data_IF_799881839020
#
_entry.id   IF_799881839020
#
_cell.length_a   1.000
_cell.length_b   1.000
_cell.length_c   1.000
_cell.angle_alpha   90.00
_cell.angle_beta   90.00
_cell.angle_gamma   90.00
#
_symmetry.space_group_name_H-M   'P 1'
#
loop_
_entity.id
_entity.type
_entity.pdbx_description
1 polymer ?
#
# COMPACT_ATOMS: atom_id res chain seq x y z
N UNK A 1 9.06 -19.77 -23.69
CA UNK A 1 9.32 -18.28 -23.99
C UNK A 1 10.58 -18.69 -22.74
N UNK A 2 12.15 -18.64 -22.80
CA UNK A 2 12.77 -19.02 -21.52
C UNK A 2 12.63 -17.61 -20.33
N UNK A 3 12.53 -17.96 -19.52
CA UNK A 3 12.55 -17.21 -17.68
C UNK A 3 13.85 -16.19 -18.26
N UNK A 4 13.64 -15.12 -18.63
CA UNK A 4 15.05 -14.39 -18.46
C UNK A 4 15.21 -14.24 -16.78
N UNK A 5 16.57 -15.00 -16.83
CA UNK A 5 16.87 -15.22 -15.26
C UNK A 5 17.13 -13.93 -14.76
N UNK A 6 17.10 -13.17 -13.79
CA UNK A 6 17.17 -12.05 -13.11
C UNK A 6 18.50 -11.70 -12.42
N UNK A 7 18.74 -10.94 -12.35
CA UNK A 7 20.09 -11.13 -11.30
C UNK A 7 20.18 -10.57 -10.20
N UNK A 8 20.37 -11.74 -9.12
CA UNK A 8 20.13 -11.51 -7.68
C UNK A 8 20.76 -10.57 -7.10
N UNK A 9 21.15 -9.68 -7.55
CA UNK A 9 21.79 -8.29 -7.28
C UNK A 9 20.86 -7.27 -7.46
N UNK A 10 20.27 -7.34 -8.64
CA UNK A 10 19.39 -6.70 -9.22
C UNK A 10 17.89 -6.38 -8.15
N UNK A 11 17.63 -7.77 -7.87
CA UNK A 11 16.52 -8.42 -6.92
C UNK A 11 17.03 -7.77 -5.38
N UNK A 12 17.83 -8.17 -4.96
CA UNK A 12 18.38 -7.13 -3.88
C UNK A 12 18.12 -5.80 -3.28
N UNK A 13 18.84 -5.06 -4.66
CA UNK A 13 19.08 -3.33 -4.64
C UNK A 13 16.91 -3.33 -5.17
N UNK A 14 16.42 -3.55 -5.59
CA UNK A 14 15.03 -3.08 -5.59
C UNK A 14 14.19 -3.62 -4.38
N UNK A 15 14.77 -4.68 -3.84
CA UNK A 15 14.33 -4.63 -2.23
C UNK A 15 14.43 -3.95 -1.45
N UNK A 16 15.72 -3.83 -1.44
CA UNK A 16 16.43 -2.49 -0.04
C UNK A 16 15.84 -1.26 -0.50
N UNK A 17 15.73 -0.81 -1.80
CA UNK A 17 14.92 0.50 -2.17
C UNK A 17 13.37 0.05 -1.65
N UNK A 18 13.00 -0.61 -2.07
CA UNK A 18 11.04 -0.79 -1.46
C UNK A 18 11.35 -0.44 0.24
N UNK A 19 12.19 -1.59 0.92
CA UNK A 19 12.34 -1.47 2.37
C UNK A 19 12.36 0.15 2.94
N UNK A 20 12.97 0.69 2.52
CA UNK A 20 13.70 1.89 3.15
C UNK A 20 13.29 2.44 2.45
N UNK A 21 12.47 3.03 0.77
CA UNK A 21 11.27 3.91 0.42
C UNK A 21 10.21 3.30 1.42
N UNK A 22 9.67 2.53 1.67
CA UNK A 22 8.10 2.35 2.22
C UNK A 22 8.38 2.56 3.50
N UNK A 23 9.43 1.98 4.70
CA UNK A 23 9.53 1.88 5.90
C UNK A 23 9.70 3.90 6.08
N UNK A 24 10.73 4.56 5.50
CA UNK A 24 10.91 5.80 5.63
C UNK A 24 9.34 6.82 5.38
N UNK A 25 8.43 6.29 4.63
CA UNK A 25 7.63 6.93 4.54
C UNK A 25 6.19 7.25 5.56
N UNK A 26 6.27 6.32 6.45
CA UNK A 26 5.97 6.68 7.53
C UNK A 26 6.47 7.73 9.04
N UNK A 27 7.59 7.33 8.70
CA UNK A 27 8.17 8.91 9.28
C UNK A 27 7.91 10.29 8.49
N UNK A 28 7.98 9.99 7.35
CA UNK A 28 8.06 11.22 6.33
C UNK A 28 6.35 11.80 6.54
N UNK A 29 5.25 11.00 6.05
CA UNK A 29 4.17 11.01 6.72
C UNK A 29 3.77 11.84 8.14
N UNK A 30 4.65 11.14 9.48
CA UNK A 30 4.57 11.75 10.55
C UNK A 30 5.17 13.13 10.45
N UNK A 31 6.02 13.63 9.95
CA UNK A 31 6.23 14.87 10.13
C UNK A 31 5.80 15.90 9.08
N UNK A 32 5.33 15.78 7.92
CA UNK A 32 4.23 16.38 7.55
C UNK A 32 2.85 16.83 7.61
N UNK A 33 2.70 15.67 8.44
CA UNK A 33 1.54 16.14 9.60
C UNK A 33 1.15 17.00 10.42
N UNK A 34 2.67 17.47 10.83
CA UNK A 34 2.65 18.45 11.98
C UNK A 34 1.99 19.78 11.22
N UNK A 35 2.46 20.37 9.85
CA UNK A 35 2.03 21.47 9.13
C UNK A 35 1.08 21.27 7.77
N UNK A 36 0.69 20.01 7.64
CA UNK A 36 -0.67 19.79 6.39
C UNK A 36 -1.71 19.19 7.23
N UNK A 37 -3.19 19.20 7.19
CA UNK A 37 -4.06 18.52 6.43
C UNK A 37 -3.57 17.05 6.34
N UNK A 38 -4.29 16.06 7.26
CA UNK A 38 -3.99 14.55 6.77
C UNK A 38 -4.27 14.58 5.16
N UNK A 39 -5.60 14.62 4.94
CA UNK A 39 -6.02 14.35 3.58
C UNK A 39 -5.15 15.25 2.66
N UNK A 40 -5.06 16.44 2.49
CA UNK A 40 -4.25 17.66 1.87
C UNK A 40 -3.07 16.53 1.49
N UNK A 41 -2.24 16.27 2.27
CA UNK A 41 -0.85 15.91 2.08
C UNK A 41 -0.92 14.78 1.24
N UNK A 42 -1.68 13.78 1.33
CA UNK A 42 -1.97 12.62 0.48
C UNK A 42 -2.37 12.87 -0.46
N UNK A 43 -3.00 13.65 -1.03
CA UNK A 43 -3.79 14.30 -2.17
C UNK A 43 -2.76 14.55 -3.08
N UNK A 44 -1.73 16.10 -2.69
CA UNK A 44 -0.77 16.64 -3.80
C UNK A 44 0.07 15.06 -3.85
N UNK A 45 0.84 14.75 -2.66
CA UNK A 45 1.89 13.51 -3.13
C UNK A 45 1.60 12.86 -4.14
N UNK A 46 0.01 12.11 -4.05
CA UNK A 46 -0.69 11.10 -5.16
C UNK A 46 -0.31 11.97 -6.58
N UNK A 47 -1.39 13.13 -7.05
CA UNK A 47 -1.87 13.42 -8.11
C UNK A 47 -0.20 13.92 -8.46
N UNK A 48 0.64 14.53 -7.68
CA UNK A 48 2.10 14.76 -8.65
C UNK A 48 2.65 13.70 -9.32
N UNK A 49 3.07 12.36 -8.34
CA UNK A 49 3.59 11.31 -8.07
C UNK A 49 2.50 10.43 -9.94
N UNK A 50 1.57 10.64 -9.57
CA UNK A 50 0.31 9.81 -10.47
C UNK A 50 0.91 10.96 -11.83
N UNK A 51 0.66 11.90 -12.23
CA UNK A 51 1.01 12.84 -13.16
C UNK A 51 2.28 12.82 -14.00
N UNK A 52 3.32 12.71 -13.12
CA UNK A 52 4.61 12.97 -13.16
C UNK A 52 4.75 11.69 -14.15
N UNK A 53 4.35 10.12 -13.59
CA UNK A 53 4.50 9.02 -14.17
C UNK A 53 3.69 8.79 -15.31
N UNK A 54 2.19 9.54 -15.90
CA UNK A 54 1.58 9.49 -16.56
C UNK A 54 2.17 10.42 -17.40
N UNK A 55 2.89 11.10 -17.77
CA UNK A 55 3.45 12.56 -18.53
C UNK A 55 4.69 11.47 -18.71
N UNK A 56 5.26 10.30 -18.27
CA UNK A 56 6.90 10.24 -18.46
C UNK A 56 6.18 9.07 -19.36
N UNK A 57 4.87 7.95 -19.40
CA UNK A 57 4.57 7.02 -20.10
C UNK A 57 3.74 7.40 -21.33
N UNK A 58 3.64 9.45 -21.45
CA UNK A 58 2.90 9.55 -22.52
C UNK A 58 3.69 9.19 -23.67
N UNK A 59 5.06 9.57 -23.25
CA UNK A 59 6.32 9.04 -24.66
C UNK A 59 6.20 7.91 -24.88
N UNK A 60 5.52 7.19 -24.20
CA UNK A 60 5.69 5.57 -24.80
C UNK A 60 4.78 4.77 -24.64
N UNK A 61 4.36 3.80 -25.92
CA UNK A 61 3.01 3.08 -26.28
C UNK A 61 2.66 2.18 -25.55
N UNK A 62 1.76 2.68 -24.35
CA UNK A 62 1.29 1.86 -23.44
C UNK A 62 -0.13 1.93 -23.32
N UNK A 63 -0.63 0.71 -24.26
CA UNK A 63 -1.97 0.21 -24.60
C UNK A 63 -3.15 1.44 -24.08
N UNK A 64 -4.35 1.50 -24.68
CA UNK A 64 -5.48 2.01 -24.58
C UNK A 64 -6.37 1.57 -23.54
N UNK A 65 -6.81 2.66 -22.97
CA UNK A 65 -8.12 2.54 -22.26
C UNK A 65 -9.51 2.14 -23.11
N UNK A 66 -9.93 1.05 -22.90
CA UNK A 66 -10.69 0.41 -23.89
C UNK A 66 -12.58 1.30 -23.68
N UNK A 67 -12.79 2.02 -22.58
CA UNK A 67 -13.29 2.96 -22.13
C UNK A 67 -13.72 3.06 -20.76
N UNK A 68 -15.06 4.13 -20.65
CA UNK A 68 -15.37 4.87 -19.78
C UNK A 68 -15.56 3.44 -18.11
N UNK A 69 -16.11 2.28 -18.78
CA UNK A 69 -16.28 0.96 -18.10
C UNK A 69 -14.93 0.73 -17.47
N UNK A 70 -13.94 0.83 -18.15
CA UNK A 70 -12.63 0.49 -17.57
C UNK A 70 -11.93 1.69 -17.15
N UNK A 71 -12.14 2.78 -16.67
CA UNK A 71 -11.67 4.02 -15.98
C UNK A 71 -12.04 3.77 -14.75
N UNK A 72 -13.34 3.76 -14.93
CA UNK A 72 -14.74 3.66 -13.67
C UNK A 72 -13.74 2.41 -12.59
N UNK A 73 -13.35 1.40 -13.34
CA UNK A 73 -12.66 0.02 -12.38
C UNK A 73 -11.24 0.92 -11.76
N UNK A 74 -10.19 2.00 -11.90
CA UNK A 74 -9.36 2.36 -11.78
C UNK A 74 -10.07 3.84 -11.07
N UNK A 75 -11.10 4.30 -10.85
CA UNK A 75 -11.20 4.70 -10.06
C UNK A 75 -11.66 4.39 -8.67
N UNK A 76 -12.21 3.72 -8.54
CA UNK A 76 -12.97 2.52 -7.52
C UNK A 76 -11.16 1.65 -7.22
N UNK A 77 -10.31 1.34 -7.90
CA UNK A 77 -8.99 0.73 -7.27
C UNK A 77 -8.39 2.11 -6.41
N UNK A 78 -8.43 3.36 -7.00
CA UNK A 78 -7.81 4.67 -6.63
C UNK A 78 -8.26 4.80 -5.31
N UNK A 79 -9.68 4.73 -4.98
CA UNK A 79 -10.81 4.74 -4.01
C UNK A 79 -10.61 4.02 -2.92
N UNK A 80 -10.37 3.09 -2.86
CA UNK A 80 -9.73 1.94 -1.53
C UNK A 80 -8.47 1.96 -1.38
N UNK A 81 -7.60 1.67 -2.50
CA UNK A 81 -5.95 1.55 -2.08
C UNK A 81 -5.10 2.93 -2.15
N UNK A 82 -5.70 4.06 -2.55
CA UNK A 82 -4.88 5.36 -2.27
C UNK A 82 -5.74 5.94 -1.33
N UNK A 83 -6.59 6.66 -1.79
CA UNK A 83 -7.64 7.87 -0.79
C UNK A 83 -8.11 6.91 0.54
N UNK A 84 -8.96 5.67 0.70
CA UNK A 84 -9.43 5.41 1.89
C UNK A 84 -8.25 5.14 2.82
N UNK A 85 -7.11 4.23 1.91
CA UNK A 85 -5.98 4.03 2.41
C UNK A 85 -5.05 5.33 3.04
N UNK A 86 -4.81 6.41 2.51
CA UNK A 86 -4.31 7.59 3.17
C UNK A 86 -4.68 8.25 4.02
N UNK A 87 -5.99 8.18 3.61
CA UNK A 87 -7.10 9.26 4.58
C UNK A 87 -6.60 8.40 5.83
N UNK A 88 -7.01 7.41 6.25
CA UNK A 88 -6.92 6.31 7.67
C UNK A 88 -5.69 6.10 8.04
N UNK A 89 -4.52 5.96 7.04
CA UNK A 89 -3.44 5.95 7.43
C UNK A 89 -2.86 7.54 8.24
N UNK A 90 -3.06 8.15 7.78
CA UNK A 90 -3.02 9.56 8.57
C UNK A 90 -3.74 9.83 9.16
N UNK A 91 -5.12 9.98 9.68
CA UNK A 91 -5.76 10.09 10.68
C UNK A 91 -5.17 9.31 11.88
N UNK A 92 -4.93 8.07 11.79
CA UNK A 92 -4.55 7.09 12.73
C UNK A 92 -3.29 7.56 13.36
N UNK A 93 -2.42 8.26 12.16
CA UNK A 93 -0.82 8.48 12.85
C UNK A 93 -0.84 10.26 13.09
N UNK A 94 -1.59 10.55 13.59
CA UNK A 94 -2.27 11.83 14.76
C UNK A 94 -2.10 11.18 16.14
N UNK A 95 -2.71 10.07 16.29
CA UNK A 95 -2.52 9.45 17.85
C UNK A 95 -1.49 8.49 17.68
N UNK A 96 -1.21 8.15 17.01
CA UNK A 96 -0.51 6.58 17.12
C UNK A 96 1.05 6.70 16.26
N UNK A 97 2.16 6.35 16.89
CA UNK A 97 3.44 6.69 16.84
C UNK A 97 3.85 5.94 15.24
N UNK A 98 4.55 6.08 14.44
CA UNK A 98 4.83 5.97 13.32
C UNK A 98 5.29 4.30 13.28
N UNK A 99 6.12 4.35 14.51
CA UNK A 99 6.49 2.59 14.52
C UNK A 99 5.50 1.73 14.73
N UNK A 100 4.39 1.76 15.35
CA UNK A 100 3.33 0.89 15.79
C UNK A 100 2.56 1.17 14.43
N UNK A 101 2.47 2.13 13.31
CA UNK A 101 1.66 2.28 12.38
C UNK A 101 2.21 1.69 11.25
N UNK A 102 3.42 1.51 11.12
CA UNK A 102 4.56 0.96 9.75
C UNK A 102 4.14 -0.95 10.72
N UNK A 103 4.31 -1.38 11.94
CA UNK A 103 3.92 -2.19 12.28
C UNK A 103 2.64 -3.08 11.85
N UNK A 104 1.44 -2.32 12.31
CA UNK A 104 0.03 -2.92 11.67
C UNK A 104 -0.03 -3.06 10.20
N UNK A 105 0.62 -1.56 9.59
CA UNK A 105 0.57 -2.36 8.21
C UNK A 105 1.43 -3.39 7.39
N UNK A 106 2.86 -3.89 8.11
CA UNK A 106 3.39 -5.28 8.37
C UNK A 106 2.37 -6.05 7.93
N UNK A 107 1.28 -6.43 8.11
CA UNK A 107 -0.28 -7.94 8.61
C UNK A 107 -0.28 -7.50 6.55
N UNK A 108 -0.34 -6.90 6.02
CA UNK A 108 -0.49 -6.69 4.72
C UNK A 108 -0.29 -7.74 3.73
N UNK A 109 0.73 -8.34 3.97
CA UNK A 109 0.66 -9.82 3.39
C UNK A 109 -0.06 -10.60 3.76
N UNK A 110 -0.01 -10.86 5.48
CA UNK A 110 -0.56 -11.91 5.92
C UNK A 110 -2.62 -11.68 5.51
N UNK A 111 -2.88 -10.32 5.41
CA UNK A 111 -4.43 -10.23 5.05
C UNK A 111 -4.34 -10.58 3.75
N UNK A 112 -3.59 -10.31 2.41
CA UNK A 112 -3.38 -10.14 1.04
C UNK A 112 -3.80 -11.97 1.12
N UNK A 113 -2.81 -13.01 1.72
CA UNK A 113 -2.56 -14.58 1.16
C UNK A 113 -4.12 -14.72 1.88
N UNK A 114 -4.55 -14.56 2.94
CA UNK A 114 -5.96 -15.29 3.71
C UNK A 114 -7.24 -14.56 2.57
N UNK A 115 -7.23 -13.14 2.03
CA UNK A 115 -7.79 -12.20 1.35
C UNK A 115 -8.03 -13.29 0.00
N UNK A 116 -6.89 -13.23 -0.17
CA UNK A 116 -6.67 -13.92 -1.46
C UNK A 116 -7.40 -15.41 -1.77
N UNK A 117 -6.92 -16.31 -0.81
CA UNK A 117 -7.63 -17.60 -0.29
C UNK A 117 -9.07 -17.74 0.15
N UNK A 118 -9.82 -16.42 0.62
CA UNK A 118 -10.77 -16.86 0.79
C UNK A 118 -11.47 -16.00 -0.14
N UNK A 119 -11.63 -15.40 -0.80
CA UNK A 119 -12.31 -14.32 -1.89
C UNK A 119 -12.04 -14.28 -3.58
N UNK A 120 -10.76 -14.95 -3.79
CA UNK A 120 -10.27 -15.16 -5.11
C UNK A 120 -10.06 -16.71 -5.39
N UNK A 121 -10.33 -17.68 -4.23
CA UNK A 121 -10.28 -19.24 -4.19
C UNK A 121 -8.64 -19.91 -4.70
N UNK A 122 -7.88 -18.53 -3.87
CA UNK A 122 -6.40 -19.00 -4.59
C UNK A 122 -6.40 -20.29 -3.31
N UNK A 123 -5.14 -21.00 -3.54
CA UNK A 123 -4.29 -22.48 -3.14
C UNK A 123 -4.56 -21.93 -1.19
N UNK A 124 -4.68 -22.91 -0.56
CA UNK A 124 -4.72 -22.97 0.90
C UNK A 124 -3.34 -22.56 1.27
N UNK A 125 -2.89 -21.49 2.08
CA UNK A 125 -1.34 -21.05 2.41
C UNK A 125 -0.60 -22.36 2.57
N UNK A 126 0.41 -21.97 1.79
CA UNK A 126 1.18 -23.27 2.75
C UNK A 126 2.32 -23.42 3.66
N UNK A 127 2.36 -24.27 4.60
CA UNK A 127 2.52 -24.40 6.10
C UNK A 127 4.06 -23.30 5.65
N UNK A 128 4.75 -23.52 4.80
CA UNK A 128 6.21 -22.48 4.69
C UNK A 128 5.51 -21.30 4.84
N UNK A 129 4.45 -20.83 4.06
CA UNK A 129 4.05 -19.07 4.46
C UNK A 129 3.25 -19.43 5.88
N UNK A 130 2.67 -19.65 6.47
CA UNK A 130 1.55 -19.96 7.74
C UNK A 130 3.26 -19.99 8.37
N UNK A 131 4.31 -20.21 8.65
CA UNK A 131 5.45 -20.18 9.53
C UNK A 131 6.32 -18.44 9.50
N UNK A 132 6.33 -18.20 8.43
CA UNK A 132 7.09 -16.93 8.02
C UNK A 132 6.12 -15.39 8.24
N UNK A 133 4.51 -15.91 8.46
CA UNK A 133 4.04 -15.04 8.61
C UNK A 133 3.54 -14.65 10.29
N UNK A 134 4.02 -16.10 11.00
CA UNK A 134 3.75 -16.17 12.32
C UNK A 134 5.19 -15.70 12.62
N UNK A 135 6.17 -15.95 11.80
CA UNK A 135 7.73 -15.27 12.79
C UNK A 135 7.46 -13.57 12.06
N UNK A 136 6.82 -13.68 11.21
CA UNK A 136 6.84 -11.87 11.45
C UNK A 136 5.78 -11.19 12.04
N UNK A 137 4.78 -11.66 12.37
CA UNK A 137 3.99 -11.34 13.57
C UNK A 137 4.84 -11.37 14.88
N UNK A 138 5.73 -12.21 15.19
CA UNK A 138 5.72 -12.45 16.52
C UNK A 138 7.23 -11.33 16.36
N UNK A 139 8.22 -11.14 15.40
CA UNK A 139 8.76 -10.23 15.88
C UNK A 139 7.75 -8.61 15.21
N UNK A 140 7.08 -8.33 14.88
CA UNK A 140 6.52 -7.02 15.10
C UNK A 140 5.98 -6.73 16.59
N UNK A 141 5.59 -8.11 17.56
CA UNK A 141 4.93 -8.53 18.78
C UNK A 141 6.05 -7.54 19.61
N UNK A 142 7.45 -8.27 19.26
CA UNK A 142 8.76 -8.22 20.39
C UNK A 142 9.00 -6.56 19.98
N UNK A 143 9.15 -6.54 18.66
CA UNK A 143 9.55 -5.16 18.81
C UNK A 143 8.50 -3.86 19.71
N UNK A 144 7.38 -4.21 19.55
CA UNK A 144 5.92 -3.44 20.38
C UNK A 144 6.44 -3.25 21.86
N UNK A 145 6.95 -4.88 22.08
CA UNK A 145 7.39 -4.81 23.73
C UNK A 145 8.63 -4.36 24.35
N UNK A 146 9.75 -4.23 23.47
CA UNK A 146 11.17 -3.56 23.44
C UNK A 146 11.31 -2.42 23.73
N UNK A 147 10.36 -1.64 23.54
CA UNK A 147 10.31 -0.23 23.36
C UNK A 147 10.98 0.43 24.45
N UNK A 148 11.78 1.60 25.20
CA UNK A 148 11.61 2.17 25.94
C UNK A 148 10.67 2.86 26.66
N UNK A 149 10.47 2.33 27.87
CA UNK A 149 9.41 3.33 28.93
C UNK A 149 9.27 4.68 28.32
N UNK A 150 9.99 5.39 28.18
CA UNK A 150 9.85 7.34 27.58
C UNK A 150 9.03 7.20 26.28
N UNK A 151 8.94 6.08 25.17
CA UNK A 151 8.25 6.23 24.17
C UNK A 151 6.60 5.29 24.27
N UNK A 152 6.10 5.25 25.21
CA UNK A 152 4.92 4.58 25.78
C UNK A 152 4.08 6.20 25.10
N UNK A 153 4.02 7.24 24.23
CA UNK A 153 2.64 7.89 24.14
C UNK A 153 1.36 7.13 24.04
N UNK A 154 0.76 7.74 25.00
CA UNK A 154 -0.82 7.53 25.43
C UNK A 154 -1.11 6.32 23.38
N UNK A 155 -1.07 5.31 23.57
CA UNK A 155 -1.77 4.87 21.58
C UNK A 155 -2.75 4.64 21.96
N UNK A 156 -3.65 5.90 21.53
CA UNK A 156 -4.94 5.46 21.17
C UNK A 156 -5.82 4.49 20.30
N UNK A 157 -6.57 3.78 21.37
CA UNK A 157 -7.42 2.78 20.45
C UNK A 157 -8.20 3.06 19.21
N UNK A 158 -8.89 4.50 19.50
CA UNK A 158 -9.52 4.97 18.03
C UNK A 158 -8.23 5.33 16.86
N UNK A 159 -7.39 5.71 17.40
CA UNK A 159 -5.83 5.66 16.19
C UNK A 159 -5.93 4.09 15.66
N UNK A 160 -5.61 2.86 16.37
CA UNK A 160 -4.88 1.99 16.04
C UNK A 160 -6.17 1.15 14.93
N UNK A 161 -7.84 1.50 15.46
CA UNK A 161 -8.79 1.10 14.77
C UNK A 161 -8.47 2.01 13.34
N UNK A 162 -8.47 3.15 13.59
CA UNK A 162 -8.26 4.06 12.01
C UNK A 162 -6.98 3.54 11.13
N UNK A 163 -6.30 3.04 11.36
CA UNK A 163 -5.07 2.23 10.97
C UNK A 163 -5.69 0.95 10.20
N UNK A 164 -6.57 0.26 11.02
CA UNK A 164 -6.93 -1.06 10.90
C UNK A 164 -7.79 -1.03 9.50
N UNK A 165 -8.56 0.09 9.79
CA UNK A 165 -9.63 0.22 8.36
C UNK A 165 -8.63 0.47 7.28
N UNK A 166 -7.46 1.22 7.46
CA UNK A 166 -6.86 1.87 6.12
C UNK A 166 -6.46 0.62 5.82
N UNK A 167 -5.81 -0.13 6.67
CA UNK A 167 -4.82 -1.95 5.74
C UNK A 167 -6.38 -2.64 5.58
N UNK A 168 -7.41 -2.86 5.61
CA UNK A 168 -8.39 -3.63 5.07
C UNK A 168 -8.69 -2.69 3.91
N UNK A 169 -8.95 -1.71 3.90
CA UNK A 169 -9.05 -0.56 2.68
C UNK A 169 -8.22 -0.94 1.32
N UNK A 170 -6.87 -0.90 1.82
CA UNK A 170 -5.90 -1.50 1.03
C UNK A 170 -5.58 -2.99 0.14
N UNK A 171 -6.16 -3.81 1.48
CA UNK A 171 -6.55 -5.00 1.18
C UNK A 171 -7.47 -5.55 -0.02
N UNK A 172 -8.54 -5.03 0.35
CA UNK A 172 -9.66 -5.17 -0.13
C UNK A 172 -9.39 -4.11 -1.83
N UNK A 173 -9.01 -3.27 -2.21
CA UNK A 173 -8.87 -2.73 -3.24
C UNK A 173 -7.79 -3.31 -3.82
N UNK A 174 -6.92 -3.88 -3.46
CA UNK A 174 -5.47 -4.61 -4.10
C UNK A 174 -6.05 -6.28 -4.63
N UNK A 175 -6.81 -6.18 -3.60
CA UNK A 175 -7.68 -7.84 -4.10
C UNK A 175 -9.00 -8.03 -5.57
N UNK A 176 -9.01 -6.61 -5.17
CA UNK A 176 -10.31 -6.00 -6.55
C UNK A 176 -8.99 -5.71 -7.77
N UNK A 177 -7.93 -5.18 -7.83
CA UNK A 177 -7.35 -4.78 -8.37
C UNK A 177 -6.81 -6.07 -8.94
N UNK A 178 -6.33 -7.19 -8.66
CA UNK A 178 -5.85 -8.38 -8.82
C UNK A 178 -6.69 -8.98 -9.70
N UNK A 179 -7.94 -9.09 -9.13
CA UNK A 179 -8.96 -9.99 -9.88
C UNK A 179 -9.15 -9.32 -11.70
N UNK A 180 -9.33 -7.33 -11.80
CA UNK A 180 -9.65 -6.83 -12.90
C UNK A 180 -8.52 -6.97 -13.38
N UNK A 181 -6.90 -7.01 -13.26
CA UNK A 181 -6.12 -6.45 -13.86
C UNK A 181 -5.43 -7.42 -14.67
N UNK A 182 -5.89 -8.92 -13.97
CA UNK A 182 -5.40 -9.99 -14.90
C UNK A 182 -6.63 -9.81 -16.64
N UNK A 183 -7.67 -8.89 -16.96
CA UNK A 183 -8.24 -8.92 -18.24
C UNK A 183 -7.61 -7.35 -18.72
N UNK A 184 -7.51 -6.17 -17.80
CA UNK A 184 -6.38 -5.40 -18.73
C UNK A 184 -6.02 -5.03 -19.86
N UNK A 185 -5.99 -4.50 -20.64
CA UNK A 185 -4.99 -4.31 -21.68
C UNK A 185 -4.34 -3.14 -21.75
N UNK A 186 -4.35 -2.51 -20.15
CA UNK A 186 -3.17 -1.32 -19.82
C UNK A 186 -1.75 -2.12 -19.60
N UNK A 187 -0.68 -1.64 -19.54
CA UNK A 187 0.26 -1.93 -18.99
C UNK A 187 0.37 -1.25 -17.69
N UNK A 188 0.88 -2.79 -16.57
CA UNK A 188 0.70 -2.79 -15.04
C UNK A 188 1.33 -0.95 -14.51
N UNK A 189 2.52 -0.19 -15.37
CA UNK A 189 2.79 1.21 -14.83
C UNK A 189 1.93 2.21 -15.22
N UNK A 190 0.99 2.36 -16.09
CA UNK A 190 -0.14 2.90 -16.36
C UNK A 190 -1.08 2.72 -15.39
N UNK A 191 -1.76 1.24 -15.26
CA UNK A 191 -2.61 1.18 -14.40
C UNK A 191 -2.09 2.04 -13.18
N UNK A 192 -0.88 1.47 -12.47
CA UNK A 192 -0.85 2.24 -11.09
C UNK A 192 -0.68 3.46 -11.39
N UNK A 193 0.15 4.24 -12.56
CA UNK A 193 -0.11 6.19 -12.42
C UNK A 193 -1.66 6.47 -12.56
N UNK A 194 -2.75 5.60 -13.11
CA UNK A 194 -4.25 6.14 -13.00
C UNK A 194 -4.68 6.21 -11.52
N UNK A 195 -4.29 5.05 -11.01
CA UNK A 195 -4.55 4.70 -9.37
C UNK A 195 -4.37 5.73 -8.94
N UNK A 196 -2.78 6.20 -8.77
CA UNK A 196 -1.82 7.55 -8.18
C UNK A 196 -3.15 8.60 -8.56
N UNK A 197 -3.28 8.59 -9.84
CA UNK A 197 -3.79 9.86 -10.08
C UNK A 197 -5.20 10.39 -9.64
N UNK A 198 -5.84 9.60 -9.94
CA UNK A 198 -7.50 9.38 -9.46
C UNK A 198 -7.28 9.48 -7.72
N UNK A 199 -6.61 8.31 -7.06
CA UNK A 199 -6.38 8.48 -5.25
C UNK A 199 -5.94 10.21 -4.87
N UNK A 200 -5.49 11.06 -5.82
CA UNK A 200 -4.74 11.87 -5.28
C UNK A 200 -5.92 13.42 -5.85
N UNK A 201 -6.81 12.99 -6.92
CA UNK A 201 -8.22 14.02 -6.92
C UNK A 201 -9.02 13.50 -6.27
N UNK A 202 -9.19 12.19 -5.85
CA UNK A 202 -9.79 11.84 -4.65
C UNK A 202 -9.51 12.95 -3.07
N UNK A 203 -8.48 12.84 -2.80
CA UNK A 203 -8.07 13.37 -1.57
C UNK A 203 -8.24 14.82 -1.46
#
# INVERSE_FOLDING_TARGET
>A
MPKKSVSPLKVCLCLALLYFSWGGSFLGTKFVLTSFPPIFQGGIRLCTAGALLLFVLSFTSHGRISGLKELFHYWNMAFFIMFLNNVFQALGQQSVPSGVAAMLYGTIPLAMVLGGWLMLGDNRPSLLQCVGIAGATMGMALLSFGGNDDQQADISLSGVLLLMVGVLSFVLGSLYARYFLQNSRLSLFSSVALVMFFGGVQS
#
